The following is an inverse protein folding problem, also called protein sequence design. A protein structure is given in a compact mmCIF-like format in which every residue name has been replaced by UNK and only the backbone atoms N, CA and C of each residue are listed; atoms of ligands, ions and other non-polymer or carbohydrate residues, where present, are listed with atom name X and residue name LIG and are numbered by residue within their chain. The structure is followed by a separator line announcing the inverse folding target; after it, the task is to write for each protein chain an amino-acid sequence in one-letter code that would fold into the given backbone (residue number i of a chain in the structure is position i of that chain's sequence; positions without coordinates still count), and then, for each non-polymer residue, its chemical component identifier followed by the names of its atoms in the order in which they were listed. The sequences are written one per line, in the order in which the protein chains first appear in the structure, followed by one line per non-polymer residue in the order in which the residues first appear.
data_IF_877509002803
#
_entry.id   IF_877509002803
#
_cell.length_a   1.000
_cell.length_b   1.000
_cell.length_c   1.000
_cell.angle_alpha   90.00
_cell.angle_beta   90.00
_cell.angle_gamma   90.00
#
_symmetry.space_group_name_H-M   'P 1'
#
loop_
_entity.id
_entity.type
_entity.pdbx_description
1 polymer ?
#
# COMPACT_ATOMS: atom_id res chain seq x y z
N UNK A 1 -3.95 -35.19 -60.38
CA UNK A 1 -4.20 -36.44 -59.79
C UNK A 1 -3.70 -37.34 -58.83
N UNK A 2 -4.41 -37.65 -58.27
CA UNK A 2 -3.91 -39.17 -57.33
C UNK A 2 -2.44 -38.89 -56.35
N UNK A 3 -2.48 -39.43 -55.53
CA UNK A 3 -3.35 -39.95 -54.51
C UNK A 3 -2.52 -40.52 -52.94
N UNK A 4 -2.95 -40.19 -51.80
CA UNK A 4 -2.25 -40.75 -50.68
C UNK A 4 -2.76 -40.65 -48.90
N UNK A 5 -3.59 -41.93 -48.90
CA UNK A 5 -4.57 -42.17 -47.97
C UNK A 5 -3.75 -43.35 -46.73
N UNK A 6 -3.11 -42.93 -45.76
CA UNK A 6 -3.21 -44.15 -44.57
C UNK A 6 -3.02 -43.37 -43.56
N UNK A 7 -4.05 -42.74 -42.30
CA UNK A 7 -4.69 -43.72 -41.51
C UNK A 7 -3.84 -44.56 -40.30
N UNK A 8 -4.12 -44.37 -39.17
CA UNK A 8 -4.13 -44.67 -37.92
C UNK A 8 -3.00 -44.68 -37.03
N UNK A 9 -3.20 -44.06 -35.55
CA UNK A 9 -3.69 -44.22 -34.91
C UNK A 9 -4.03 -43.44 -33.57
N UNK A 10 -5.46 -43.38 -32.71
CA UNK A 10 -5.76 -43.61 -32.00
C UNK A 10 -4.61 -43.38 -30.24
N UNK A 11 -4.82 -42.01 -30.08
CA UNK A 11 -4.45 -42.54 -28.15
C UNK A 11 -5.41 -42.02 -27.53
N UNK A 12 -6.06 -42.87 -27.12
CA UNK A 12 -7.31 -42.83 -26.28
C UNK A 12 -6.94 -42.91 -24.75
N UNK A 13 -7.17 -41.20 -24.14
CA UNK A 13 -6.96 -41.03 -22.81
C UNK A 13 -8.26 -41.12 -21.95
N UNK A 14 -8.13 -42.33 -21.03
CA UNK A 14 -9.21 -42.06 -20.29
C UNK A 14 -9.55 -41.37 -19.36
N UNK A 15 -9.78 -41.01 -19.31
CA UNK A 15 -10.30 -40.15 -18.32
C UNK A 15 -11.81 -40.32 -17.64
N UNK A 16 -11.02 -41.19 -16.52
CA UNK A 16 -11.13 -41.33 -15.40
C UNK A 16 -12.07 -40.68 -14.52
N UNK A 17 -13.69 -40.44 -14.55
CA UNK A 17 -14.64 -39.63 -13.46
C UNK A 17 -14.55 -38.88 -12.55
N UNK A 18 -15.41 -37.97 -12.65
CA UNK A 18 -15.84 -37.13 -11.65
C UNK A 18 -17.79 -36.73 -11.66
N UNK A 19 -18.14 -37.26 -10.75
CA UNK A 19 -19.92 -37.48 -10.70
C UNK A 19 -20.27 -36.09 -10.88
N UNK A 20 -21.82 -36.39 -11.59
CA UNK A 20 -22.68 -35.14 -11.54
C UNK A 20 -22.98 -34.84 -9.95
N UNK A 21 -22.76 -33.43 -9.93
CA UNK A 21 -23.61 -32.94 -8.41
C UNK A 21 -24.57 -32.09 -9.09
N UNK A 22 -25.65 -32.59 -9.18
CA UNK A 22 -27.14 -31.92 -9.20
C UNK A 22 -27.27 -31.43 -8.05
N UNK A 23 -26.77 -29.73 -7.23
CA UNK A 23 -27.77 -28.96 -6.19
C UNK A 23 -27.28 -27.59 -6.30
N UNK A 24 -28.52 -27.02 -6.56
CA UNK A 24 -28.57 -25.62 -6.30
C UNK A 24 -28.26 -24.97 -5.35
N UNK A 25 -26.83 -24.44 -5.23
CA UNK A 25 -25.98 -24.12 -3.59
C UNK A 25 -25.93 -22.71 -4.67
N UNK A 26 -27.10 -22.01 -3.62
CA UNK A 26 -27.00 -20.24 -3.36
C UNK A 26 -25.90 -20.11 -2.83
N UNK A 27 -25.04 -19.49 -3.87
CA UNK A 27 -23.77 -19.22 -3.32
C UNK A 27 -23.71 -18.05 -1.98
N UNK A 28 -23.40 -18.39 -0.76
CA UNK A 28 -23.18 -17.56 -0.02
C UNK A 28 -22.80 -15.85 -0.15
N UNK A 29 -23.26 -15.33 0.38
CA UNK A 29 -22.77 -13.92 0.49
C UNK A 29 -21.30 -13.63 0.67
N UNK A 30 -20.24 -13.09 0.08
CA UNK A 30 -19.18 -13.35 0.36
C UNK A 30 -18.87 -12.71 1.64
N UNK A 31 -18.08 -13.98 2.81
CA UNK A 31 -17.77 -13.50 3.98
C UNK A 31 -17.28 -11.85 4.46
N UNK A 32 -17.88 -10.79 4.87
CA UNK A 32 -17.52 -9.51 4.75
C UNK A 32 -15.80 -9.48 5.02
N UNK A 33 -15.69 -8.85 3.99
CA UNK A 33 -14.45 -7.95 3.85
C UNK A 33 -13.83 -7.81 5.44
N UNK A 34 -12.75 -8.10 5.72
CA UNK A 34 -12.48 -8.05 7.48
C UNK A 34 -12.32 -6.43 7.28
N UNK A 35 -13.26 -6.14 8.28
CA UNK A 35 -13.50 -4.77 8.77
C UNK A 35 -12.24 -4.42 9.55
N UNK A 36 -11.36 -3.61 8.98
CA UNK A 36 -10.00 -3.06 9.72
C UNK A 36 -10.54 -3.17 11.40
N UNK A 37 -9.97 -3.87 12.43
CA UNK A 37 -10.09 -4.24 13.73
C UNK A 37 -9.45 -2.99 14.18
N UNK A 38 -9.89 -2.19 15.53
CA UNK A 38 -9.49 -0.92 15.85
C UNK A 38 -7.86 -1.30 16.36
N UNK A 39 -7.16 -0.72 15.82
CA UNK A 39 -5.66 -1.19 16.39
C UNK A 39 -4.50 -1.95 15.35
N UNK A 40 -4.79 -2.64 14.33
CA UNK A 40 -3.85 -2.77 13.39
C UNK A 40 -3.24 -1.34 12.34
N UNK A 41 -2.92 -0.39 13.34
CA UNK A 41 -2.25 0.69 12.21
C UNK A 41 -0.62 -0.09 12.53
N UNK A 42 -0.34 0.37 11.34
CA UNK A 42 1.48 0.34 11.62
C UNK A 42 1.77 0.98 12.33
N UNK A 43 2.47 0.47 13.20
CA UNK A 43 3.51 1.36 14.79
C UNK A 43 3.10 2.41 14.44
N UNK A 44 2.43 3.19 14.92
CA UNK A 44 2.34 4.36 15.38
C UNK A 44 3.69 5.31 14.75
N UNK A 45 3.60 5.70 13.29
CA UNK A 45 4.18 6.25 13.05
C UNK A 45 5.00 7.57 14.02
N UNK A 46 6.28 7.44 14.60
CA UNK A 46 6.67 8.63 15.25
C UNK A 46 6.40 9.79 15.02
N UNK A 47 5.92 10.74 15.43
CA UNK A 47 5.24 11.98 15.42
C UNK A 47 6.60 13.03 15.85
N UNK A 48 6.62 14.40 15.46
CA UNK A 48 7.09 15.10 15.83
C UNK A 48 7.48 16.29 14.62
N UNK A 49 8.26 17.64 14.97
CA UNK A 49 8.72 19.00 14.96
C UNK A 49 9.37 18.69 13.11
N UNK A 50 8.71 19.36 11.87
CA UNK A 50 9.35 19.21 10.79
C UNK A 50 9.49 21.24 11.06
N UNK A 51 10.85 20.80 10.90
CA UNK A 51 11.60 22.25 10.15
C UNK A 51 11.81 22.65 8.60
N UNK A 52 10.93 23.23 7.72
CA UNK A 52 11.31 23.35 6.80
C UNK A 52 11.93 24.93 6.06
N UNK A 53 13.65 24.80 5.84
CA UNK A 53 14.12 25.71 5.23
C UNK A 53 13.66 26.07 3.72
N UNK A 54 13.63 27.52 3.68
CA UNK A 54 13.40 28.20 2.22
C UNK A 54 13.96 29.58 2.07
N UNK A 55 14.97 29.46 1.78
CA UNK A 55 16.49 30.75 1.28
C UNK A 55 16.43 31.52 3.29
N UNK A 56 15.82 32.25 3.16
CA UNK A 56 16.10 33.14 4.38
C UNK A 56 14.90 33.17 5.79
N UNK A 57 14.04 31.87 5.61
CA UNK A 57 13.04 31.68 5.89
C UNK A 57 13.02 30.57 6.72
N UNK A 58 12.46 30.51 8.49
CA UNK A 58 12.46 28.99 8.69
C UNK A 58 10.48 28.93 8.70
N UNK A 59 10.33 28.05 8.44
CA UNK A 59 8.85 27.61 8.85
C UNK A 59 8.92 26.25 9.80
N UNK A 60 7.95 25.77 10.64
CA UNK A 60 7.79 24.47 11.38
C UNK A 60 6.40 24.42 11.12
N UNK A 61 6.33 23.01 10.69
CA UNK A 61 4.98 22.01 11.42
C UNK A 61 5.13 21.28 12.12
N UNK A 62 4.30 20.86 13.38
CA UNK A 62 4.00 20.51 13.94
C UNK A 62 3.65 19.22 14.08
N UNK A 63 3.17 17.41 14.39
CA UNK A 63 2.70 16.29 14.77
C UNK A 63 3.41 15.77 13.26
N UNK A 64 3.90 15.66 12.95
CA UNK A 64 3.97 15.26 11.72
C UNK A 64 5.26 13.77 11.58
N UNK A 65 4.70 12.99 10.88
CA UNK A 65 6.06 12.05 11.04
C UNK A 65 7.49 12.56 10.08
N UNK A 66 8.71 11.51 9.96
CA UNK A 66 9.55 12.05 9.21
C UNK A 66 9.40 12.06 7.76
N UNK A 67 8.28 11.16 7.22
CA UNK A 67 7.63 10.76 5.56
C UNK A 67 7.71 12.01 5.41
N UNK A 68 6.20 12.70 6.05
CA UNK A 68 5.47 13.40 6.16
C UNK A 68 6.25 14.79 5.32
N UNK A 69 7.31 14.91 6.58
CA UNK A 69 7.86 16.32 6.50
C UNK A 69 8.94 16.14 5.44
N UNK A 70 9.57 15.11 5.05
CA UNK A 70 9.91 14.70 3.49
C UNK A 70 9.24 15.01 2.52
N UNK A 71 7.88 14.21 2.10
CA UNK A 71 7.20 14.80 1.09
C UNK A 71 6.66 16.00 1.56
N UNK A 72 6.88 16.68 2.80
CA UNK A 72 6.22 18.70 2.53
C UNK A 72 7.27 19.30 1.93
N UNK A 73 8.58 18.87 2.06
CA UNK A 73 9.44 19.80 1.50
C UNK A 73 9.37 19.09 -0.13
N UNK A 74 9.23 18.13 -0.50
CA UNK A 74 9.07 18.10 -1.84
C UNK A 74 8.41 18.66 -2.56
N UNK A 75 7.06 18.53 -1.94
CA UNK A 75 5.76 19.56 -2.42
C UNK A 75 5.80 21.15 -2.39
N UNK A 76 6.68 21.53 -1.56
CA UNK A 76 6.65 22.54 -1.31
C UNK A 76 7.66 23.68 -1.89
N UNK A 77 8.81 22.61 -2.57
CA UNK A 77 10.28 23.33 -2.89
C UNK A 77 10.92 23.65 -2.19
N UNK A 78 10.97 23.24 -0.94
CA UNK A 78 12.00 23.93 0.06
C UNK A 78 13.53 23.21 0.19
N UNK A 79 14.40 24.45 0.32
CA UNK A 79 15.82 23.97 0.24
C UNK A 79 16.40 22.80 1.05
N UNK A 80 15.72 22.78 2.43
CA UNK A 80 15.77 21.93 3.21
C UNK A 80 15.19 21.60 4.22
N UNK A 81 15.52 20.48 5.09
CA UNK A 81 14.17 19.95 5.97
C UNK A 81 15.08 19.23 7.30
N UNK A 82 14.53 19.48 8.66
CA UNK A 82 14.61 18.82 9.63
C UNK A 82 14.00 18.58 10.38
N UNK A 83 14.01 16.96 10.60
CA UNK A 83 12.77 16.22 11.31
C UNK A 83 13.28 15.89 12.73
N UNK A 84 12.81 16.22 14.17
CA UNK A 84 13.08 15.71 15.37
C UNK A 84 11.97 15.03 16.19
N UNK A 85 11.96 13.82 16.12
CA UNK A 85 11.47 13.10 16.89
C UNK A 85 11.06 13.60 18.18
N UNK A 86 9.07 13.26 18.38
CA UNK A 86 8.40 13.40 19.33
C UNK A 86 8.92 14.73 20.37
N UNK A 87 9.22 16.02 19.90
CA UNK A 87 9.58 17.10 19.74
C UNK A 87 8.60 18.32 19.19
N UNK A 88 7.79 19.28 19.63
CA UNK A 88 7.07 20.72 19.47
C UNK A 88 7.93 21.01 18.65
N UNK A 89 7.13 21.71 17.84
CA UNK A 89 7.73 23.05 16.92
C UNK A 89 8.60 24.19 18.38
N UNK A 90 9.58 24.23 17.97
CA UNK A 90 10.25 25.44 19.23
C UNK A 90 10.45 26.68 18.37
N UNK A 91 9.79 27.64 18.52
CA UNK A 91 10.43 28.99 18.17
C UNK A 91 11.61 29.41 18.96
N UNK A 92 13.05 29.52 18.24
CA UNK A 92 13.78 30.31 18.58
C UNK A 92 13.90 31.50 18.99
N UNK A 93 13.01 32.24 19.07
CA UNK A 93 12.18 33.63 19.30
C UNK A 93 12.87 34.38 20.92
N UNK A 94 13.87 34.63 21.07
CA UNK A 94 13.98 35.60 22.54
C UNK A 94 13.70 35.22 23.44
N UNK A 95 14.99 34.78 24.14
CA UNK A 95 15.09 34.59 25.38
C UNK A 95 16.46 34.30 26.28
N UNK A 96 17.48 35.35 26.11
CA UNK A 96 18.62 35.51 27.16
C UNK A 96 19.72 35.58 26.03
#
# INVERSE_FOLDING_TARGET
MSTGRRLRAVLVVALLAFPTASGGAERPPPAGEPRPGPGQGTPDALRGACYLTFAERRECVADTTERECRQNCDALLCDSYAWLDRLPCWNWGYGG
#
